data_IF_485964116334
#
_entry.id   IF_485964116334
#
_cell.length_a   1.000
_cell.length_b   1.000
_cell.length_c   1.000
_cell.angle_alpha   90.00
_cell.angle_beta   90.00
_cell.angle_gamma   90.00
#
_symmetry.space_group_name_H-M   'P 1'
#
loop_
_entity.id
_entity.type
_entity.pdbx_description
1 polymer ?
#
# COMPACT_ATOMS: atom_id res chain seq x y z
N UNK A 1 29.70 -29.47 8.99
CA UNK A 1 28.66 -29.17 10.12
C UNK A 1 27.66 -28.34 9.07
N UNK A 2 26.24 -29.46 9.78
CA UNK A 2 25.42 -29.30 9.05
C UNK A 2 24.44 -27.65 9.51
N UNK A 3 24.76 -26.18 9.54
CA UNK A 3 23.64 -25.12 9.85
C UNK A 3 22.72 -25.16 8.99
N UNK A 4 21.93 -25.07 10.48
CA UNK A 4 20.24 -24.85 10.06
C UNK A 4 19.96 -23.68 9.19
N UNK A 5 19.55 -23.74 8.34
CA UNK A 5 19.00 -22.78 8.30
C UNK A 5 18.01 -21.74 8.79
N UNK A 6 18.37 -20.54 9.03
CA UNK A 6 17.40 -19.18 10.00
C UNK A 6 16.03 -19.43 8.72
N UNK A 7 14.87 -18.53 9.46
CA UNK A 7 13.78 -18.24 8.83
C UNK A 7 14.22 -17.21 7.26
N UNK A 8 14.79 -16.11 7.67
CA UNK A 8 15.04 -14.91 6.63
C UNK A 8 16.10 -16.13 5.51
N UNK A 9 16.90 -16.90 5.47
CA UNK A 9 17.71 -17.81 4.92
C UNK A 9 16.82 -18.91 3.95
N UNK A 10 15.85 -19.09 4.78
CA UNK A 10 14.49 -19.97 3.70
C UNK A 10 14.09 -19.15 3.17
N UNK A 11 13.29 -18.18 3.19
CA UNK A 11 12.67 -17.37 2.54
C UNK A 11 13.36 -16.58 0.80
N UNK A 12 14.72 -16.23 1.69
CA UNK A 12 15.68 -16.15 0.37
C UNK A 12 15.93 -17.27 -0.80
N UNK A 13 16.07 -18.67 -0.05
CA UNK A 13 15.81 -19.73 -0.81
C UNK A 13 15.00 -19.92 -1.57
N UNK A 14 13.92 -19.82 -1.49
CA UNK A 14 12.14 -20.06 -1.69
C UNK A 14 12.33 -19.01 -2.84
N UNK A 15 12.78 -17.77 -2.53
CA UNK A 15 12.50 -16.88 -3.56
C UNK A 15 14.16 -17.41 -4.99
N UNK A 16 15.21 -17.84 -4.72
CA UNK A 16 16.38 -18.39 -5.41
C UNK A 16 15.18 -19.69 -5.90
N UNK A 17 14.63 -20.36 -5.77
CA UNK A 17 13.91 -22.08 -6.04
C UNK A 17 12.46 -21.34 -7.13
N UNK A 18 12.30 -20.11 -7.14
CA UNK A 18 11.65 -19.89 -7.85
C UNK A 18 11.57 -18.62 -8.91
N UNK A 19 13.14 -18.37 -8.55
CA UNK A 19 13.91 -16.89 -9.99
C UNK A 19 13.08 -15.67 -9.34
N UNK A 20 12.95 -15.66 -8.31
CA UNK A 20 12.32 -14.43 -7.71
C UNK A 20 13.75 -13.33 -7.60
N UNK A 21 14.56 -14.07 -6.91
CA UNK A 21 15.51 -13.23 -6.42
C UNK A 21 16.19 -12.53 -7.27
N UNK A 22 15.98 -12.48 -8.88
CA UNK A 22 16.52 -11.47 -9.61
C UNK A 22 15.40 -10.63 -10.79
N UNK A 23 14.58 -10.56 -9.99
CA UNK A 23 13.30 -10.20 -10.86
C UNK A 23 12.90 -8.82 -10.36
N UNK A 24 12.30 -8.23 -11.35
CA UNK A 24 12.08 -6.63 -11.19
C UNK A 24 11.78 -6.24 -9.86
N UNK A 25 12.58 -5.84 -8.71
CA UNK A 25 12.10 -4.94 -7.62
C UNK A 25 10.76 -3.98 -7.38
N UNK A 26 10.45 -3.33 -8.42
CA UNK A 26 9.02 -2.73 -8.94
C UNK A 26 7.82 -3.40 -8.59
N UNK A 27 7.76 -4.64 -8.65
CA UNK A 27 6.99 -5.60 -8.57
C UNK A 27 6.92 -6.18 -7.57
N UNK A 28 8.21 -6.59 -6.75
CA UNK A 28 8.03 -6.66 -4.82
C UNK A 28 7.37 -5.17 -4.12
N UNK A 29 7.61 -4.09 -4.50
CA UNK A 29 7.02 -3.26 -4.76
C UNK A 29 5.53 -3.10 -4.39
N UNK A 30 5.11 -3.49 -5.66
CA UNK A 30 3.36 -3.54 -5.47
C UNK A 30 3.03 -4.39 -4.79
N UNK A 31 3.21 -5.61 -4.52
CA UNK A 31 3.07 -6.63 -3.50
C UNK A 31 3.46 -6.04 -2.03
N UNK A 32 4.55 -5.18 -1.98
CA UNK A 32 4.60 -4.62 -0.24
C UNK A 32 3.36 -3.70 0.03
N UNK A 33 2.77 -3.07 -1.26
CA UNK A 33 1.42 -2.16 -0.95
C UNK A 33 0.72 -2.77 -0.83
N UNK A 34 -0.04 -3.84 -1.58
CA UNK A 34 -0.82 -4.98 -1.21
C UNK A 34 -0.90 -5.49 0.27
N UNK A 35 0.12 -6.05 0.79
CA UNK A 35 0.27 -6.64 1.83
C UNK A 35 -0.40 -5.44 3.28
N UNK A 36 0.39 -4.54 3.40
CA UNK A 36 0.40 -2.72 3.48
C UNK A 36 -1.27 -2.60 3.91
N UNK A 37 -1.94 -2.78 2.95
CA UNK A 37 -3.21 -2.38 2.48
C UNK A 37 -4.31 -3.59 3.74
N UNK A 38 -3.41 -4.94 3.68
CA UNK A 38 -3.92 -5.83 4.36
C UNK A 38 -4.03 -5.22 5.85
N UNK A 39 -2.94 -5.49 6.14
CA UNK A 39 -2.51 -4.75 7.62
C UNK A 39 -3.12 -3.54 7.86
N UNK A 40 -3.55 -2.56 7.65
CA UNK A 40 -4.42 -1.21 7.64
C UNK A 40 -5.92 -1.77 7.74
N UNK A 41 -6.31 -3.00 6.71
CA UNK A 41 -7.49 -3.49 7.09
C UNK A 41 -7.53 -4.24 8.44
N UNK A 42 -6.85 -5.00 8.62
CA UNK A 42 -6.83 -5.95 9.89
C UNK A 42 -6.88 -4.95 10.94
N UNK A 43 -5.57 -4.19 11.20
CA UNK A 43 -6.16 -2.77 12.72
C UNK A 43 -7.66 -2.32 12.29
N UNK A 44 -7.77 -1.71 11.40
CA UNK A 44 -9.12 -1.02 11.58
C UNK A 44 -10.22 -1.74 11.90
N UNK A 45 -10.34 -3.04 11.65
CA UNK A 45 -11.57 -4.06 12.14
C UNK A 45 -11.06 -4.86 13.33
N UNK A 46 -9.96 -4.47 13.68
CA UNK A 46 -9.98 -5.30 14.70
C UNK A 46 -9.85 -6.98 14.90
N UNK A 47 -9.03 -7.27 13.68
CA UNK A 47 -8.93 -9.19 13.31
C UNK A 47 -7.37 -9.22 13.32
N UNK A 48 -7.38 -10.04 14.37
CA UNK A 48 -5.81 -10.43 14.66
C UNK A 48 -5.45 -11.40 13.64
N UNK A 49 -6.49 -12.22 13.39
CA UNK A 49 -5.80 -13.35 12.41
C UNK A 49 -5.31 -12.62 10.57
N UNK A 50 -5.92 -11.29 10.40
CA UNK A 50 -5.56 -10.58 9.17
C UNK A 50 -4.16 -9.83 9.76
N UNK A 51 -4.22 -9.12 11.10
CA UNK A 51 -2.91 -8.45 11.01
C UNK A 51 -1.78 -9.70 10.92
N UNK A 52 -2.12 -10.61 11.54
CA UNK A 52 -0.69 -11.74 12.03
C UNK A 52 0.07 -12.31 10.57
N UNK A 53 -0.67 -12.13 9.24
CA UNK A 53 -0.80 -12.91 8.38
C UNK A 53 0.11 -11.83 7.67
N UNK A 54 -0.44 -10.40 7.18
CA UNK A 54 0.05 -9.25 6.57
C UNK A 54 1.31 -9.04 7.32
N UNK A 55 1.81 -8.93 8.34
CA UNK A 55 3.01 -8.49 9.48
C UNK A 55 3.89 -10.15 8.91
N UNK A 56 3.58 -11.04 8.48
CA UNK A 56 4.29 -12.02 8.10
C UNK A 56 4.71 -11.99 6.42
N UNK A 57 3.46 -11.42 5.94
CA UNK A 57 3.44 -10.95 4.34
C UNK A 57 4.42 -9.75 4.06
N UNK A 58 4.33 -9.45 4.91
CA UNK A 58 5.61 -7.39 4.23
C UNK A 58 7.14 -8.28 5.10
N UNK A 59 7.32 -9.21 5.66
CA UNK A 59 8.30 -9.56 6.30
C UNK A 59 9.19 -10.55 4.56
N UNK A 60 8.28 -11.10 4.65
CA UNK A 60 8.50 -12.12 3.31
C UNK A 60 8.90 -10.87 1.99
N UNK A 61 7.78 -10.64 1.69
CA UNK A 61 8.38 -9.36 0.77
C UNK A 61 9.36 -8.56 1.16
N UNK A 62 9.90 -7.97 2.04
CA UNK A 62 10.90 -7.15 2.81
C UNK A 62 12.24 -7.79 2.68
N UNK A 63 12.42 -9.20 2.71
CA UNK A 63 13.51 -10.49 2.37
C UNK A 63 13.45 -9.92 0.68
N UNK A 64 12.43 -10.65 0.42
CA UNK A 64 12.84 -10.71 -1.24
C UNK A 64 12.88 -9.52 -1.88
N UNK A 65 12.44 -8.64 -1.60
CA UNK A 65 13.12 -7.09 -2.54
C UNK A 65 14.63 -6.63 -1.65
N UNK A 66 14.86 -7.02 -0.75
CA UNK A 66 16.29 -6.75 -0.56
C UNK A 66 17.26 -7.23 -1.26
N UNK A 67 16.87 -8.79 -1.46
CA UNK A 67 17.46 -9.76 -2.39
C UNK A 67 17.40 -9.69 -3.66
N UNK A 68 16.76 -8.84 -4.10
CA UNK A 68 17.01 -8.31 -5.76
C UNK A 68 17.62 -7.60 -5.55
N UNK A 69 17.61 -6.18 -4.94
CA UNK A 69 18.12 -4.96 -5.10
C UNK A 69 19.65 -5.76 -4.57
N UNK A 70 20.20 -6.55 -4.18
CA UNK A 70 21.43 -6.52 -3.70
C UNK A 70 22.04 -7.61 -4.68
N UNK A 71 21.04 -8.08 -5.51
CA UNK A 71 21.14 -9.56 -6.76
C UNK A 71 21.43 -8.43 -8.18
N UNK A 72 21.46 -6.89 -7.87
CA UNK A 72 21.46 -6.39 -9.27
C UNK A 72 20.37 -6.49 -10.04
N UNK A 73 19.26 -7.05 -9.42
CA UNK A 73 18.34 -6.87 -10.48
C UNK A 73 17.80 -5.79 -11.18
N UNK A 74 17.29 -5.96 -12.58
CA UNK A 74 17.09 -4.51 -13.19
C UNK A 74 15.69 -4.16 -12.62
N UNK A 75 15.69 -3.22 -12.62
CA UNK A 75 14.83 -1.98 -12.06
C UNK A 75 14.06 -1.32 -12.88
N UNK A 76 12.94 -1.74 -13.65
CA UNK A 76 12.17 -1.02 -14.45
C UNK A 76 10.86 -0.75 -14.02
N UNK A 77 10.00 0.04 -15.11
CA UNK A 77 8.07 0.23 -14.72
C UNK A 77 8.10 1.28 -15.72
N UNK A 78 6.36 0.47 -15.84
CA UNK A 78 5.79 0.95 -16.97
C UNK A 78 5.49 2.17 -16.90
N UNK A 79 3.93 2.57 -17.47
CA UNK A 79 4.29 4.29 -17.17
C UNK A 79 3.10 4.20 -16.03
N UNK A 80 1.78 3.30 -15.72
CA UNK A 80 0.89 3.11 -14.59
C UNK A 80 1.75 2.69 -13.44
N UNK A 81 2.83 1.73 -13.48
CA UNK A 81 3.65 1.62 -12.31
C UNK A 81 4.54 2.94 -11.64
N UNK A 82 4.63 4.08 -12.77
CA UNK A 82 5.62 4.75 -12.25
C UNK A 82 4.59 5.81 -11.27
N UNK A 83 3.00 5.90 -12.13
CA UNK A 83 2.04 6.50 -11.49
C UNK A 83 2.22 6.24 -9.94
N UNK A 84 1.78 4.35 -9.68
CA UNK A 84 1.50 4.34 -8.46
C UNK A 84 2.77 4.52 -7.50
N UNK A 85 4.14 4.24 -8.11
CA UNK A 85 4.78 4.66 -7.11
C UNK A 85 4.86 6.08 -6.69
N UNK A 86 4.57 7.10 -7.76
CA UNK A 86 4.65 8.11 -7.20
C UNK A 86 3.41 8.61 -5.92
N UNK A 87 1.93 7.80 -6.53
CA UNK A 87 0.62 7.70 -5.48
C UNK A 87 1.18 7.41 -4.27
N UNK A 88 2.23 6.81 -3.99
CA UNK A 88 2.70 6.03 -2.58
C UNK A 88 3.62 7.04 -2.17
N UNK A 89 4.60 7.57 -2.79
CA UNK A 89 5.23 8.71 -1.75
C UNK A 89 4.34 10.06 -1.74
N UNK A 90 3.34 10.23 -2.41
CA UNK A 90 2.55 11.51 -1.80
C UNK A 90 1.83 11.21 -0.48
N UNK A 91 1.59 9.70 -0.69
CA UNK A 91 0.63 9.59 0.29
C UNK A 91 1.79 9.05 1.52
N UNK A 92 3.00 9.04 1.98
CA UNK A 92 3.81 9.09 2.63
C UNK A 92 4.65 10.59 3.07
N UNK A 93 4.00 11.50 1.71
CA UNK A 93 4.06 13.32 2.88
C UNK A 93 3.45 12.97 3.62
N UNK A 94 1.36 13.06 2.86
CA UNK A 94 0.39 13.17 3.77
C UNK A 94 0.44 12.77 5.17
N UNK A 95 1.23 11.45 5.08
CA UNK A 95 1.25 10.69 6.67
C UNK A 95 2.47 11.46 7.70
N UNK A 96 3.25 11.47 6.84
CA UNK A 96 4.68 12.29 7.64
C UNK A 96 4.06 13.32 8.47
N UNK A 97 2.98 14.28 7.60
CA UNK A 97 2.57 15.38 8.07
C UNK A 97 1.80 15.00 9.20
N UNK A 98 0.67 14.06 9.20
CA UNK A 98 -0.16 13.44 9.95
C UNK A 98 0.59 13.27 11.39
N UNK A 99 1.50 12.41 11.00
CA UNK A 99 2.35 12.33 12.18
C UNK A 99 3.39 13.12 12.93
N UNK A 100 3.40 14.02 12.36
CA UNK A 100 4.26 15.40 13.10
C UNK A 100 3.17 16.05 13.75
N UNK A 101 2.34 15.99 13.10
CA UNK A 101 0.74 16.80 13.64
C UNK A 101 0.31 16.13 15.26
N UNK A 102 0.09 14.63 15.05
CA UNK A 102 0.05 14.10 16.36
C UNK A 102 0.99 13.87 17.33
N UNK A 103 2.49 13.80 17.08
CA UNK A 103 3.93 13.08 17.59
C UNK A 103 4.07 15.14 18.63
N UNK A 104 3.93 15.70 17.62
CA UNK A 104 4.71 17.38 18.30
C UNK A 104 3.37 18.23 18.63
N UNK A 105 2.13 17.55 18.77
CA UNK A 105 0.37 18.66 19.26
C UNK A 105 0.99 19.98 18.61
N UNK A 106 1.24 19.84 17.29
CA UNK A 106 0.95 20.94 15.98
C UNK A 106 0.07 21.62 16.60
N UNK A 107 -0.42 22.97 16.62
CA UNK A 107 -1.44 24.04 16.59
C UNK A 107 -1.41 24.16 15.34
N UNK A 108 -0.73 23.92 14.31
CA UNK A 108 -0.78 24.85 12.76
C UNK A 108 -1.69 23.07 11.90
N UNK A 109 -2.53 23.90 11.24
CA UNK A 109 -3.20 22.95 10.45
C UNK A 109 -2.06 22.14 8.99
N UNK A 110 -1.88 21.00 9.28
CA UNK A 110 -0.93 20.34 8.41
C UNK A 110 -1.30 21.03 6.55
N UNK A 111 -0.26 21.26 5.98
CA UNK A 111 -0.14 21.40 4.28
C UNK A 111 0.00 20.56 3.62
N UNK A 112 -1.68 19.80 2.89
CA UNK A 112 -1.67 18.71 2.10
C UNK A 112 -2.40 19.16 1.39
N UNK A 113 -2.47 20.46 0.30
CA UNK A 113 -3.16 20.81 -0.53
C UNK A 113 -2.65 20.37 -1.95
N UNK A 114 -1.24 20.25 -1.74
CA UNK A 114 -0.28 19.87 -2.66
C UNK A 114 -0.13 18.52 -3.17
N UNK A 115 -0.35 17.62 -2.04
CA UNK A 115 -0.06 16.38 -1.85
C UNK A 115 -1.23 15.95 -2.69
N UNK A 116 -2.53 16.40 -2.43
CA UNK A 116 -4.24 16.20 -3.01
C UNK A 116 -4.20 16.11 -4.20
N UNK A 117 -4.03 17.67 -4.81
CA UNK A 117 -3.82 17.76 -5.64
C UNK A 117 -2.96 16.93 -6.60
N UNK A 118 -2.14 16.39 -6.10
CA UNK A 118 -1.09 15.51 -6.83
C UNK A 118 -1.89 14.51 -6.71
N UNK A 119 -2.23 13.95 -5.86
CA UNK A 119 -2.74 12.60 -5.90
C UNK A 119 -4.06 12.15 -6.91
N UNK A 120 -4.76 13.43 -7.20
CA UNK A 120 -5.79 13.72 -8.52
C UNK A 120 -5.61 13.57 -9.44
N UNK A 121 -4.03 13.76 -10.09
CA UNK A 121 -3.53 13.85 -11.05
C UNK A 121 -2.87 12.71 -11.40
N UNK A 122 -2.89 11.95 -10.34
CA UNK A 122 -2.24 10.20 -10.75
C UNK A 122 -3.63 9.60 -10.56
N UNK A 123 -4.80 9.69 -9.74
CA UNK A 123 -5.87 9.22 -10.15
C UNK A 123 -6.18 9.11 -11.58
N UNK A 124 -6.76 10.37 -12.63
CA UNK A 124 -6.87 10.84 -13.65
C UNK A 124 -5.86 10.33 -14.79
N UNK A 125 -4.45 10.19 -14.27
CA UNK A 125 -3.43 9.11 -15.15
C UNK A 125 -4.00 7.31 -14.83
N UNK A 126 -4.18 7.07 -13.76
CA UNK A 126 -4.33 5.66 -13.33
C UNK A 126 -5.75 5.32 -14.09
N UNK A 127 -6.54 6.02 -14.21
CA UNK A 127 -7.50 6.02 -14.93
C UNK A 127 -7.76 5.92 -16.28
N UNK A 128 -6.98 6.69 -17.07
CA UNK A 128 -6.65 6.56 -18.26
C UNK A 128 -6.14 5.25 -18.78
N UNK A 129 -5.22 5.08 -18.32
CA UNK A 129 -4.51 3.99 -18.05
C UNK A 129 -5.37 2.50 -18.57
N UNK A 130 -6.75 2.98 -17.12
CA UNK A 130 -7.23 1.44 -17.39
C UNK A 130 -8.55 1.89 -18.12
N UNK A 131 -8.20 2.40 -19.33
CA UNK A 131 -9.63 2.32 -20.39
C UNK A 131 -10.77 3.45 -19.64
N UNK A 132 -10.50 4.54 -18.80
CA UNK A 132 -11.61 4.93 -18.18
C UNK A 132 -11.12 6.40 -17.76
N UNK A 133 -12.48 7.36 -17.07
CA UNK A 133 -11.75 8.72 -16.67
C UNK A 133 -12.14 9.17 -14.99
N UNK A 134 -11.46 9.30 -14.28
CA UNK A 134 -11.54 10.15 -13.01
C UNK A 134 -13.25 10.05 -13.00
N UNK A 135 -13.92 11.06 -13.46
CA UNK A 135 -14.96 11.48 -13.16
C UNK A 135 -16.21 9.89 -13.18
N UNK A 136 -15.96 9.27 -14.58
CA UNK A 136 -16.76 8.49 -14.48
C UNK A 136 -16.32 7.11 -13.82
N UNK A 137 -15.12 6.89 -13.13
CA UNK A 137 -15.22 6.29 -12.10
C UNK A 137 -15.48 6.25 -10.11
N UNK A 138 -15.66 8.05 -10.21
CA UNK A 138 -15.94 9.03 -9.11
C UNK A 138 -17.57 8.51 -9.09
N UNK A 139 -18.58 8.56 -10.23
CA UNK A 139 -19.94 8.65 -10.84
C UNK A 139 -20.16 6.91 -10.16
N UNK A 140 -19.28 5.85 -9.95
CA UNK A 140 -19.14 4.66 -9.91
C UNK A 140 -19.26 4.63 -8.35
N UNK A 141 -18.62 5.00 -7.81
CA UNK A 141 -18.50 5.23 -6.64
C UNK A 141 -19.02 5.65 -5.71
N UNK A 142 -19.66 7.33 -6.10
CA UNK A 142 -21.10 7.66 -5.62
C UNK A 142 -22.41 7.10 -5.71
N UNK A 143 -22.43 6.17 -6.65
CA UNK A 143 -23.63 5.44 -7.21
C UNK A 143 -23.57 4.52 -5.87
N UNK A 144 -22.62 3.62 -5.46
CA UNK A 144 -22.41 3.04 -4.64
C UNK A 144 -22.61 3.20 -2.99
N UNK A 145 -22.05 4.81 -2.83
CA UNK A 145 -22.30 5.08 -1.04
C UNK A 145 -23.75 5.78 -1.19
N UNK A 146 -24.18 6.54 -2.13
CA UNK A 146 -24.92 7.88 -2.12
C UNK A 146 -26.43 7.14 -1.12
N UNK A 147 -27.02 5.83 -0.99
CA UNK A 147 -28.04 5.02 -0.52
C UNK A 147 -27.46 4.59 1.04
N UNK A 148 -26.28 4.75 1.13
CA UNK A 148 -25.34 4.02 1.97
C UNK A 148 -26.46 3.83 3.73
N UNK A 149 -26.94 3.49 4.78
CA UNK A 149 -27.07 3.46 5.98
C UNK A 149 -25.90 3.04 6.70
N UNK A 150 -25.55 3.80 8.19
CA UNK A 150 -24.08 3.56 8.88
C UNK A 150 -24.06 4.57 9.66
N UNK A 151 -23.74 4.15 10.78
CA UNK A 151 -23.07 4.75 11.62
C UNK A 151 -21.87 5.17 11.86
N UNK A 152 -21.20 6.54 12.55
CA UNK A 152 -20.07 6.89 12.59
C UNK A 152 -19.77 6.20 14.20
N UNK A 153 -18.43 5.24 14.07
CA UNK A 153 -17.68 3.96 15.22
C UNK A 153 -16.61 4.63 15.38
N UNK A 154 -15.94 5.43 16.25
CA UNK A 154 -14.70 6.00 16.21
C UNK A 154 -14.10 6.80 15.05
N UNK A 155 -15.02 7.13 14.43
CA UNK A 155 -14.06 8.54 13.46
C UNK A 155 -14.30 7.85 12.23
N UNK A 156 -14.62 6.66 12.10
CA UNK A 156 -14.96 5.53 10.74
C UNK A 156 -16.59 5.44 10.31
N UNK A 157 -16.58 5.42 9.23
CA UNK A 157 -18.07 5.27 9.03
C UNK A 157 -18.26 3.41 8.69
N UNK A 158 -19.21 3.06 9.65
CA UNK A 158 -19.19 1.75 9.38
C UNK A 158 -20.55 1.40 8.67
N UNK A 159 -20.92 0.62 7.74
CA UNK A 159 -21.91 0.33 7.32
C UNK A 159 -23.41 -0.67 8.01
N UNK A 160 -24.46 -0.45 7.79
CA UNK A 160 -25.60 -1.10 8.91
C UNK A 160 -25.56 -2.50 8.87
N UNK A 161 -24.68 -3.29 7.76
CA UNK A 161 -24.54 -4.19 7.69
C UNK A 161 -23.46 -5.02 7.90
N UNK A 162 -22.59 -4.16 8.55
CA UNK A 162 -21.26 -4.46 9.31
C UNK A 162 -21.00 -4.14 10.81
N UNK A 163 -22.49 -3.99 11.28
CA UNK A 163 -22.84 -3.21 12.69
C UNK A 163 -23.33 -4.39 13.93
#
# INVERSE_FOLDING_TARGET
MNTKMNLEEKVQQWFVDRNLHEANPVKQFLKLMEESGELFEGIAKDKSELIYDALGDIQVVLIGLEQQIKNGAQISANQQELELLLMVSSLGNIAQKLYAHVCHNETQMPLIKSDLMFLDSVISSVSLFNGTDADSCLQIAYDAIKDRKGKIVDGVFVKEEDL
#
